data_IF_199861195586
#
_entry.id   IF_199861195586
#
_cell.length_a   1.000
_cell.length_b   1.000
_cell.length_c   1.000
_cell.angle_alpha   90.00
_cell.angle_beta   90.00
_cell.angle_gamma   90.00
#
_symmetry.space_group_name_H-M   'P 1'
#
loop_
_entity.id
_entity.type
_entity.pdbx_description
1 polymer ?
#
# COMPACT_ATOMS: atom_id res chain seq x y z
N UNK A 1 69.74 18.74 14.40
CA UNK A 1 68.53 19.61 14.25
C UNK A 1 67.86 19.46 13.12
N UNK A 2 66.72 18.42 12.83
CA UNK A 2 66.36 18.06 11.67
C UNK A 2 64.38 17.90 12.02
N UNK A 3 63.60 18.81 11.71
CA UNK A 3 62.43 18.75 12.11
C UNK A 3 61.65 18.42 11.44
N UNK A 4 60.90 17.01 11.57
CA UNK A 4 60.35 16.11 10.97
C UNK A 4 58.92 16.90 11.12
N UNK A 5 58.25 17.19 9.94
CA UNK A 5 57.01 17.34 9.27
C UNK A 5 56.05 16.22 9.71
N UNK A 6 54.99 16.03 10.12
CA UNK A 6 53.99 14.73 10.09
C UNK A 6 52.73 15.70 9.49
N UNK A 7 52.46 15.76 8.48
CA UNK A 7 51.51 16.57 7.75
C UNK A 7 50.20 14.89 7.83
N UNK A 8 49.49 15.63 8.72
CA UNK A 8 48.35 14.51 8.99
C UNK A 8 47.31 14.47 8.23
N UNK A 9 47.09 13.59 7.25
CA UNK A 9 45.83 13.66 6.64
C UNK A 9 44.79 13.18 6.81
N UNK A 10 43.83 14.32 7.51
CA UNK A 10 42.60 13.75 7.93
C UNK A 10 41.60 13.19 6.18
N UNK A 11 41.26 12.31 6.16
CA UNK A 11 40.24 11.68 4.80
C UNK A 11 39.05 11.93 5.52
N UNK A 12 38.42 12.93 5.86
CA UNK A 12 37.30 13.54 5.29
C UNK A 12 36.39 12.51 4.81
N UNK A 13 35.48 11.43 5.35
CA UNK A 13 34.66 10.06 4.24
C UNK A 13 33.58 11.10 4.56
N UNK A 14 32.90 11.47 3.24
CA UNK A 14 31.56 11.98 2.84
C UNK A 14 31.06 10.90 2.51
N UNK A 15 30.31 11.05 3.76
CA UNK A 15 29.23 9.52 2.87
C UNK A 15 27.85 10.30 2.88
N UNK A 16 27.94 9.56 1.70
CA UNK A 16 26.64 10.67 1.03
C UNK A 16 25.61 9.67 1.86
N UNK A 17 24.45 10.24 2.82
CA UNK A 17 23.56 9.86 2.92
C UNK A 17 22.46 10.15 1.30
N UNK A 18 21.82 9.45 0.51
CA UNK A 18 21.30 9.22 0.03
C UNK A 18 19.90 9.50 0.72
N UNK A 19 19.16 10.92 0.94
CA UNK A 19 17.94 10.74 1.21
C UNK A 19 17.27 10.63 0.13
N UNK A 20 16.37 9.34 0.40
CA UNK A 20 15.56 9.32 -0.50
C UNK A 20 14.47 10.18 -0.20
N UNK A 21 14.24 10.98 -1.10
CA UNK A 21 12.71 12.15 -0.91
C UNK A 21 11.97 11.23 -2.00
N UNK A 22 11.15 10.16 -1.00
CA UNK A 22 9.66 9.68 -1.82
C UNK A 22 8.95 10.72 -1.80
N UNK A 23 8.88 11.19 -3.22
CA UNK A 23 7.92 12.48 -3.26
C UNK A 23 6.38 11.66 -3.80
N UNK A 24 5.55 11.27 -3.03
CA UNK A 24 4.57 10.70 -2.23
C UNK A 24 3.35 11.46 -3.91
N UNK A 25 3.46 11.16 -4.95
CA UNK A 25 3.03 11.64 -5.89
C UNK A 25 0.77 10.79 -5.19
N UNK A 26 0.35 11.66 -4.66
CA UNK A 26 -1.07 11.37 -4.29
C UNK A 26 -1.92 10.91 -5.64
N UNK A 27 -1.90 9.49 -6.37
CA UNK A 27 -3.12 9.04 -6.98
C UNK A 27 -3.99 8.33 -6.30
N UNK A 28 -5.18 8.79 -6.82
CA UNK A 28 -6.45 8.01 -6.33
C UNK A 28 -6.20 6.76 -6.42
N UNK A 29 -5.58 5.99 -5.65
CA UNK A 29 -4.84 4.97 -5.11
C UNK A 29 -4.02 5.21 -3.60
N UNK A 30 -4.31 4.30 -2.87
CA UNK A 30 -3.73 4.76 -1.35
C UNK A 30 -2.51 4.80 -1.65
N UNK A 31 -1.63 5.94 -1.15
CA UNK A 31 0.03 6.09 -1.06
C UNK A 31 0.23 4.79 0.26
N UNK A 32 0.54 3.86 0.18
CA UNK A 32 0.46 2.96 1.08
C UNK A 32 2.34 2.84 1.53
N UNK A 33 2.65 4.15 1.14
CA UNK A 33 4.70 4.11 1.54
C UNK A 33 5.44 3.50 1.16
N UNK A 34 4.94 2.18 0.37
CA UNK A 34 5.45 1.29 -0.76
C UNK A 34 6.26 1.89 -2.00
N UNK A 35 7.55 1.89 -1.75
CA UNK A 35 8.57 2.09 -2.84
C UNK A 35 9.28 1.37 -3.40
N UNK A 36 8.67 0.89 -4.01
CA UNK A 36 9.83 -0.14 -4.78
C UNK A 36 10.38 0.07 -5.93
N UNK A 37 11.38 0.96 -6.06
CA UNK A 37 12.11 1.51 -7.11
C UNK A 37 12.61 0.15 -8.19
N UNK A 38 12.83 -1.02 -8.40
CA UNK A 38 13.45 -1.61 -9.15
C UNK A 38 12.41 -3.40 -8.63
N UNK A 39 12.27 -3.74 -10.18
CA UNK A 39 11.76 -4.97 -9.76
C UNK A 39 12.16 -5.81 -8.67
N UNK A 40 11.29 -6.62 -8.14
CA UNK A 40 11.57 -7.09 -6.46
C UNK A 40 11.94 -8.40 -7.62
N UNK A 41 13.05 -9.62 -6.26
CA UNK A 41 13.60 -10.71 -6.58
C UNK A 41 12.31 -11.35 -6.09
N UNK A 42 11.66 -12.16 -6.67
CA UNK A 42 10.42 -13.16 -6.40
C UNK A 42 10.91 -14.80 -5.90
N UNK A 43 10.77 -15.41 -4.94
CA UNK A 43 11.30 -16.70 -4.49
C UNK A 43 9.90 -16.80 -4.31
N UNK A 44 9.72 -18.47 -4.83
CA UNK A 44 8.56 -19.43 -3.96
C UNK A 44 8.45 -19.57 -2.54
N UNK A 45 7.49 -19.43 -2.26
CA UNK A 45 6.94 -20.08 -0.99
C UNK A 45 7.07 -21.69 -0.67
N UNK A 46 8.13 -22.14 -0.44
CA UNK A 46 7.76 -23.83 -0.36
C UNK A 46 6.23 -24.17 0.22
N UNK A 47 5.41 -24.95 -1.02
CA UNK A 47 4.43 -25.91 -1.04
C UNK A 47 3.44 -25.27 -1.33
N UNK A 48 3.40 -23.82 -1.52
CA UNK A 48 2.27 -22.57 -1.76
C UNK A 48 2.35 -22.45 -3.69
N UNK A 49 1.69 -21.76 -4.18
CA UNK A 49 1.52 -20.87 -5.60
C UNK A 49 1.19 -19.49 -5.43
N UNK A 50 2.47 -19.12 -3.87
CA UNK A 50 2.69 -17.81 -3.87
C UNK A 50 4.12 -17.38 -4.08
N UNK A 51 4.45 -16.62 -4.47
CA UNK A 51 5.94 -16.17 -4.51
C UNK A 51 5.77 -14.77 -3.44
N UNK A 52 7.25 -14.34 -2.75
CA UNK A 52 7.36 -13.29 -1.44
C UNK A 52 8.48 -12.72 -2.02
N UNK A 53 9.19 -11.47 -1.69
CA UNK A 53 10.02 -11.07 -1.65
C UNK A 53 10.89 -10.73 -0.57
N UNK A 54 12.04 -11.38 -0.33
CA UNK A 54 12.94 -11.73 0.92
C UNK A 54 13.96 -10.32 0.69
N UNK A 55 13.93 -9.58 -0.21
CA UNK A 55 14.80 -8.65 0.46
C UNK A 55 14.07 -7.32 0.04
N UNK A 56 12.57 -6.93 0.35
CA UNK A 56 11.97 -6.30 0.68
C UNK A 56 11.87 -6.26 1.87
N UNK A 57 11.92 -4.77 2.75
CA UNK A 57 11.41 -4.76 4.06
C UNK A 57 9.64 -4.54 4.46
N UNK A 58 8.57 -5.23 3.02
CA UNK A 58 7.56 -5.06 3.70
C UNK A 58 7.03 -6.76 3.10
N UNK A 59 5.81 -6.39 3.68
CA UNK A 59 5.17 -8.30 3.41
C UNK A 59 4.80 -8.04 1.83
N UNK A 60 5.62 -8.52 0.92
CA UNK A 60 5.43 -8.52 -0.03
C UNK A 60 4.96 -9.93 -0.93
N UNK A 61 3.97 -10.28 -1.89
CA UNK A 61 3.75 -11.10 -2.05
C UNK A 61 3.29 -11.06 -3.73
N UNK A 62 3.35 -12.24 -4.87
CA UNK A 62 2.79 -12.10 -5.85
C UNK A 62 2.30 -13.78 -6.10
N UNK A 63 0.63 -13.47 -6.39
CA UNK A 63 0.20 -14.53 -6.47
C UNK A 63 -1.23 -14.50 -7.52
N UNK A 64 -1.47 -15.61 -8.15
CA UNK A 64 -2.01 -15.70 -9.46
C UNK A 64 -2.66 -14.60 -10.29
N UNK A 65 -1.20 -13.60 -10.97
CA UNK A 65 -0.85 -12.43 -11.71
C UNK A 65 -1.15 -11.36 -10.97
N UNK A 66 -1.30 -10.73 -9.42
CA UNK A 66 -1.28 -9.80 -8.90
C UNK A 66 -0.33 -10.14 -7.92
N UNK A 67 0.24 -8.78 -7.59
CA UNK A 67 1.00 -8.33 -6.38
C UNK A 67 0.23 -7.86 -5.06
N UNK A 68 0.59 -8.46 -4.04
CA UNK A 68 -0.20 -8.42 -2.88
C UNK A 68 0.49 -7.73 -1.66
N UNK A 69 -0.06 -6.64 -1.09
CA UNK A 69 1.06 -6.11 0.05
C UNK A 69 0.04 -6.12 1.10
N UNK A 70 1.02 -6.65 2.27
CA UNK A 70 0.26 -6.30 3.95
C UNK A 70 0.71 -5.19 4.57
N UNK A 71 0.42 -4.02 4.62
CA UNK A 71 0.63 -2.96 5.47
C UNK A 71 -0.27 -1.87 6.42
N UNK A 72 -0.08 -1.59 7.44
CA UNK A 72 -0.78 -1.29 8.14
C UNK A 72 -2.30 -1.58 8.65
N UNK A 73 -2.12 -2.53 9.22
CA UNK A 73 -3.43 -3.57 8.88
C UNK A 73 -4.52 -4.24 7.83
N UNK A 74 -3.72 -3.77 6.66
CA UNK A 74 -4.47 -3.66 5.80
C UNK A 74 -3.72 -4.49 4.50
N UNK A 75 -4.41 -5.14 3.20
CA UNK A 75 -4.06 -5.64 2.13
C UNK A 75 -4.17 -4.88 0.94
N UNK A 76 -3.33 -4.62 0.13
CA UNK A 76 -3.11 -4.35 -0.88
C UNK A 76 -3.18 -4.68 -2.64
N UNK A 77 -3.60 -4.84 -3.20
CA UNK A 77 -3.38 -5.62 -4.65
C UNK A 77 -2.80 -4.58 -5.90
N UNK A 78 -1.90 -4.51 -6.48
CA UNK A 78 -1.78 -4.25 -7.89
C UNK A 78 -1.26 -5.27 -9.08
N UNK A 79 -1.69 -5.05 -10.41
CA UNK A 79 -0.92 -5.85 -11.15
C UNK A 79 0.43 -5.27 -11.82
N UNK A 80 0.78 -4.52 -11.14
CA UNK A 80 2.64 -3.37 -11.13
C UNK A 80 2.91 -3.85 -9.83
N UNK A 81 4.25 -4.28 -9.97
CA UNK A 81 5.11 -4.37 -8.45
C UNK A 81 5.04 -3.22 -7.30
N UNK A 82 5.26 -1.87 -8.12
CA UNK A 82 5.48 -0.83 -7.75
C UNK A 82 4.07 0.15 -7.28
N UNK A 83 2.99 -0.65 -7.31
CA UNK A 83 1.75 -0.14 -7.79
C UNK A 83 1.02 0.55 -8.86
N UNK A 84 -0.12 1.04 -9.12
CA UNK A 84 -1.11 1.96 -7.92
C UNK A 84 -1.53 0.67 -6.91
N UNK A 85 -1.60 0.76 -5.82
CA UNK A 85 -1.98 -0.48 -4.73
C UNK A 85 -3.86 0.50 -4.99
N UNK A 86 -4.29 -0.72 -4.27
CA UNK A 86 -5.90 -0.88 -4.39
C UNK A 86 -6.20 -1.33 -2.89
N UNK A 87 -6.64 -0.89 -2.45
CA UNK A 87 -7.28 -1.65 -0.62
C UNK A 87 -7.81 -2.76 -1.22
N UNK A 88 -7.96 -3.56 -0.34
CA UNK A 88 -8.92 -5.06 -0.34
C UNK A 88 -9.24 -5.35 0.92
N UNK A 89 -10.29 -5.46 1.09
CA UNK A 89 -11.05 -6.12 2.86
C UNK A 89 -10.74 -7.20 2.96
N UNK A 90 -10.59 -7.82 3.88
CA UNK A 90 -10.22 -9.07 4.73
C UNK A 90 -10.83 -10.47 4.02
N UNK A 91 -12.18 -9.75 3.53
CA UNK A 91 -13.09 -11.07 3.13
C UNK A 91 -12.32 -11.22 1.53
N UNK A 92 -11.87 -10.52 0.78
CA UNK A 92 -11.94 -10.49 -0.74
C UNK A 92 -10.27 -10.77 -0.83
N UNK A 93 -9.57 -11.43 0.04
CA UNK A 93 -8.00 -11.09 0.12
C UNK A 93 -7.79 -13.06 -0.43
N UNK A 94 -7.44 -13.64 -1.49
CA UNK A 94 -7.25 -14.43 -1.48
C UNK A 94 -6.64 -15.97 -0.74
N UNK A 95 -6.97 -17.26 -0.32
CA UNK A 95 -6.87 -18.02 0.55
C UNK A 95 -5.68 -18.10 0.55
N UNK A 96 -4.77 -18.56 -1.02
CA UNK A 96 -3.51 -19.08 -0.95
C UNK A 96 -2.56 -17.86 0.15
N UNK A 97 -2.99 -16.62 -0.38
CA UNK A 97 -2.21 -15.40 0.22
C UNK A 97 -1.98 -15.52 1.89
N UNK A 98 -4.10 -15.84 2.37
CA UNK A 98 -3.90 -15.58 3.30
C UNK A 98 -2.89 -16.66 4.24
N UNK A 99 -2.96 -18.11 3.44
CA UNK A 99 -2.36 -18.90 4.02
C UNK A 99 -0.84 -18.70 4.07
N UNK A 100 -0.29 -17.93 3.17
CA UNK A 100 1.15 -17.70 3.46
C UNK A 100 1.87 -18.04 5.10
N UNK A 101 2.21 -18.86 5.28
CA UNK A 101 2.93 -19.24 6.80
C UNK A 101 3.65 -17.49 7.27
N UNK A 102 3.90 -17.53 8.72
CA UNK A 102 3.91 -16.19 9.02
C UNK A 102 5.62 -15.92 9.12
N UNK A 103 6.55 -16.56 8.81
CA UNK A 103 7.90 -16.78 8.37
C UNK A 103 8.62 -15.87 7.34
N UNK A 104 6.92 -15.94 6.54
CA UNK A 104 7.10 -15.34 5.05
C UNK A 104 7.37 -13.44 4.55
N UNK A 105 6.59 -13.30 6.08
CA UNK A 105 6.29 -11.69 6.03
C UNK A 105 7.57 -11.33 6.62
N UNK A 106 7.57 -10.35 5.79
CA UNK A 106 9.22 -9.53 6.36
C UNK A 106 9.35 -8.45 7.31
N UNK A 107 7.83 -7.89 7.01
CA UNK A 107 7.64 -7.02 8.52
C UNK A 107 5.93 -7.18 8.75
N UNK A 108 6.63 -8.59 9.78
CA UNK A 108 5.36 -8.91 10.38
C UNK A 108 4.61 -7.79 11.62
N UNK A 109 3.47 -7.55 11.71
CA UNK A 109 2.92 -6.47 12.65
C UNK A 109 3.40 -7.45 14.22
N UNK A 110 2.88 -5.80 15.19
CA UNK A 110 3.87 -6.48 16.74
C UNK A 110 2.61 -7.81 16.88
N UNK A 111 1.20 -8.21 16.47
CA UNK A 111 0.57 -9.01 17.00
C UNK A 111 1.34 -10.46 16.76
N UNK A 112 1.68 -10.75 15.72
CA UNK A 112 1.93 -12.07 15.58
C UNK A 112 3.08 -12.07 16.22
N UNK A 113 3.46 -11.25 17.56
CA UNK A 113 4.24 -12.04 18.10
C UNK A 113 3.77 -14.05 18.94
N UNK A 114 4.85 -14.32 18.84
CA UNK A 114 4.03 -15.55 19.40
C UNK A 114 3.97 -16.94 18.58
N UNK A 115 2.95 -15.69 17.30
CA UNK A 115 2.51 -16.76 16.64
C UNK A 115 3.71 -18.26 16.33
N UNK A 116 3.16 -19.21 15.67
CA UNK A 116 4.13 -20.16 14.73
C UNK A 116 4.78 -20.01 13.64
N UNK A 117 5.88 -19.45 13.30
CA UNK A 117 6.72 -19.30 12.28
C UNK A 117 6.46 -19.89 11.06
N UNK A 118 5.85 -21.33 11.06
CA UNK A 118 5.61 -22.62 9.82
C UNK A 118 4.14 -22.42 9.40
N UNK A 119 2.96 -21.93 10.46
CA UNK A 119 1.85 -21.76 10.18
C UNK A 119 1.41 -20.54 10.03
N UNK A 120 0.21 -20.35 8.91
CA UNK A 120 -0.27 -18.93 8.44
C UNK A 120 -0.84 -18.33 9.72
N UNK A 121 -0.79 -16.97 9.38
CA UNK A 121 -1.06 -16.05 10.59
C UNK A 121 -2.65 -16.31 10.93
N UNK A 122 -2.77 -16.12 12.64
CA UNK A 122 -4.16 -16.48 12.93
C UNK A 122 -5.10 -15.42 12.89
N UNK A 123 -5.51 -15.24 11.14
CA UNK A 123 -6.64 -14.06 10.71
C UNK A 123 -7.92 -14.52 11.81
N UNK A 124 -8.35 -15.15 12.05
CA UNK A 124 -9.73 -15.39 13.01
C UNK A 124 -9.70 -14.80 14.21
N UNK A 125 -8.41 -14.93 14.76
CA UNK A 125 -8.31 -13.94 16.20
C UNK A 125 -8.02 -12.92 15.60
N UNK A 126 -7.42 -12.31 14.97
CA UNK A 126 -7.03 -11.14 14.32
C UNK A 126 -8.66 -10.45 13.92
N UNK A 127 -9.41 -10.65 13.05
CA UNK A 127 -10.41 -9.88 12.49
C UNK A 127 -11.56 -10.86 13.20
N UNK A 128 -11.53 -11.46 14.14
CA UNK A 128 -12.76 -12.11 14.88
C UNK A 128 -13.30 -12.93 14.18
N UNK A 129 -14.42 -13.00 15.28
CA UNK A 129 -15.52 -14.64 14.88
C UNK A 129 -16.63 -14.74 13.40
N UNK A 130 -16.82 -13.26 12.99
CA UNK A 130 -17.88 -12.38 12.26
C UNK A 130 -17.05 -13.06 10.78
N UNK A 131 -15.74 -12.44 10.73
CA UNK A 131 -14.64 -12.47 9.81
C UNK A 131 -14.62 -14.43 9.58
N UNK A 132 -14.51 -15.06 10.25
CA UNK A 132 -14.27 -16.46 10.50
C UNK A 132 -15.29 -17.70 9.78
N UNK A 133 -16.75 -17.00 10.75
CA UNK A 133 -17.67 -17.22 9.90
C UNK A 133 -17.97 -17.26 7.92
N UNK A 134 -17.69 -16.04 7.58
CA UNK A 134 -17.72 -15.84 6.34
C UNK A 134 -16.43 -16.54 5.43
N UNK A 135 -15.32 -16.56 6.29
CA UNK A 135 -14.52 -17.19 5.52
C UNK A 135 -14.03 -18.95 6.07
N UNK A 136 -15.41 -19.33 6.97
CA UNK A 136 -14.82 -20.88 7.25
C UNK A 136 -14.22 -21.96 6.30
N UNK A 137 -12.90 -22.78 7.25
CA UNK A 137 -11.95 -23.40 6.51
C UNK A 137 -11.60 -22.66 5.92
N UNK A 138 -10.74 -21.52 6.21
CA UNK A 138 -10.02 -20.45 5.09
C UNK A 138 -8.54 -21.19 5.38
N UNK A 139 -8.05 -21.60 6.33
CA UNK A 139 -6.85 -22.61 7.16
C UNK A 139 -7.27 -24.30 6.77
N UNK A 140 -8.18 -24.77 6.27
CA UNK A 140 -7.68 -25.80 6.08
C UNK A 140 -7.98 -26.71 4.81
N UNK A 141 -6.80 -26.86 3.99
CA UNK A 141 -7.03 -26.93 2.98
C UNK A 141 -6.01 -28.03 2.78
N UNK A 142 -6.01 -28.70 1.42
CA UNK A 142 -5.00 -30.47 0.78
C UNK A 142 -3.92 -29.61 0.47
N UNK A 143 -2.64 -29.59 1.16
CA UNK A 143 -1.30 -29.44 0.51
C UNK A 143 -0.70 -29.98 -0.53
N UNK A 144 -1.45 -31.02 -0.74
CA UNK A 144 -0.90 -32.13 -1.95
C UNK A 144 -1.88 -31.56 -3.25
N UNK A 145 -2.63 -30.95 -3.45
CA UNK A 145 -3.53 -30.39 -4.33
C UNK A 145 -3.05 -29.23 -4.76
N UNK A 146 -2.38 -28.36 -4.88
CA UNK A 146 -1.68 -26.87 -5.06
C UNK A 146 -1.59 -26.52 -6.51
N UNK A 147 -2.33 -25.41 -6.51
CA UNK A 147 -2.61 -24.78 -7.88
C UNK A 147 -1.00 -24.49 -8.63
N UNK A 148 -1.21 -24.73 -9.72
CA UNK A 148 -0.41 -24.33 -10.51
C UNK A 148 0.25 -22.64 -10.28
N UNK A 149 1.63 -22.25 -10.20
CA UNK A 149 2.29 -20.81 -9.99
C UNK A 149 2.10 -20.17 -11.08
N UNK A 150 1.39 -18.87 -11.24
CA UNK A 150 1.45 -17.82 -12.38
C UNK A 150 2.76 -17.56 -12.65
N UNK A 151 2.76 -17.42 -14.06
CA UNK A 151 4.23 -17.35 -14.56
C UNK A 151 4.55 -15.52 -13.85
N UNK A 152 6.03 -14.98 -13.34
CA UNK A 152 6.21 -13.98 -13.15
C UNK A 152 6.08 -12.89 -14.02
N UNK A 153 5.72 -11.67 -13.87
CA UNK A 153 5.35 -10.63 -15.42
C UNK A 153 7.08 -10.06 -15.21
N UNK A 154 7.72 -10.50 -15.66
CA UNK A 154 9.43 -10.75 -15.55
C UNK A 154 9.69 -8.95 -16.95
N UNK A 155 8.75 -9.03 -17.59
CA UNK A 155 8.49 -7.73 -18.45
C UNK A 155 8.66 -6.22 -17.60
N UNK A 156 8.31 -6.62 -16.89
CA UNK A 156 8.33 -5.05 -16.03
C UNK A 156 9.31 -5.00 -15.53
N UNK A 157 10.60 -5.43 -15.18
CA UNK A 157 12.02 -5.41 -14.77
C UNK A 157 12.56 -4.52 -16.04
N UNK A 158 11.88 -3.68 -17.26
CA UNK A 158 12.70 -2.88 -18.03
C UNK A 158 11.76 -1.77 -17.66
N UNK A 159 10.83 -1.70 -16.88
CA UNK A 159 10.26 -0.35 -16.25
C UNK A 159 10.82 0.24 -14.86
N UNK A 160 12.11 -0.13 -14.40
CA UNK A 160 12.40 0.05 -13.58
C UNK A 160 13.16 1.88 -13.13
N UNK A 161 12.29 2.26 -11.82
CA UNK A 161 12.92 3.81 -11.55
C UNK A 161 12.36 4.93 -12.22
N UNK A 162 13.04 5.68 -13.17
CA UNK A 162 12.49 6.60 -13.54
C UNK A 162 11.51 6.45 -15.01
N UNK A 163 12.32 4.85 -15.48
CA UNK A 163 11.54 4.24 -16.31
C UNK A 163 9.93 3.77 -16.10
N UNK A 164 9.43 3.66 -14.87
CA UNK A 164 8.85 3.46 -14.34
C UNK A 164 7.13 3.87 -15.07
N UNK A 165 6.21 3.43 -15.63
CA UNK A 165 5.00 4.05 -16.93
C UNK A 165 3.80 4.49 -15.72
N UNK A 166 3.70 5.72 -16.90
CA UNK A 166 2.58 6.49 -16.16
C UNK A 166 1.25 5.46 -16.12
N UNK A 167 0.54 5.68 -14.69
CA UNK A 167 -0.99 4.72 -14.30
C UNK A 167 -1.29 4.23 -15.61
N UNK A 168 -2.11 5.70 -16.65
CA UNK A 168 -2.75 5.27 -17.51
C UNK A 168 -2.16 4.37 -18.49
N UNK A 169 -1.15 4.07 -18.63
CA UNK A 169 -0.20 3.29 -19.85
C UNK A 169 -0.15 1.76 -19.34
N UNK A 170 -0.44 1.54 -17.88
CA UNK A 170 -0.28 0.55 -17.48
C UNK A 170 -1.42 -0.96 -17.95
N UNK A 171 -2.00 -0.65 -17.99
CA UNK A 171 -3.28 -1.97 -18.28
C UNK A 171 -3.27 -2.18 -20.19
N UNK A 172 -2.77 -0.93 -20.72
CA UNK A 172 -2.02 -1.90 -22.07
C UNK A 172 -0.54 -2.34 -22.18
N UNK A 173 -0.13 -2.02 -21.92
CA UNK A 173 1.24 -2.45 -21.30
C UNK A 173 1.36 -4.41 -20.51
N UNK A 174 0.61 -4.09 -19.55
CA UNK A 174 0.42 -5.08 -19.17
C UNK A 174 -0.44 -6.61 -19.78
N UNK A 175 -1.69 -5.83 -20.78
CA UNK A 175 -2.65 -6.52 -21.76
C UNK A 175 -1.93 -7.40 -22.66
N UNK A 176 -0.82 -6.39 -23.13
CA UNK A 176 0.31 -6.83 -24.34
C UNK A 176 0.98 -7.46 -24.02
N UNK A 177 2.00 -7.16 -22.83
CA UNK A 177 3.10 -8.48 -22.50
C UNK A 177 2.99 -9.69 -21.49
N UNK A 178 1.65 -9.50 -20.90
CA UNK A 178 0.73 -10.21 -19.86
C UNK A 178 -0.55 -11.13 -19.90
N UNK A 179 0.06 -12.06 -21.28
CA UNK A 179 -1.73 -12.88 -21.22
C UNK A 179 -1.34 -14.05 -20.55
N UNK A 180 -1.63 -14.02 -19.09
CA UNK A 180 -2.32 -14.72 -18.23
C UNK A 180 -3.80 -15.02 -17.58
N UNK A 181 -4.33 -15.26 -17.77
CA UNK A 181 -5.55 -15.32 -16.85
C UNK A 181 -5.68 -15.60 -15.72
N UNK A 182 -5.96 -15.36 -14.67
CA UNK A 182 -6.24 -16.02 -13.25
C UNK A 182 -7.08 -17.08 -13.27
N UNK A 183 -6.71 -18.03 -12.03
CA UNK A 183 -7.40 -19.29 -11.73
C UNK A 183 -8.59 -18.84 -10.43
N UNK A 184 -7.99 -18.57 -9.94
CA UNK A 184 -8.55 -18.00 -8.36
C UNK A 184 -9.78 -16.69 -8.83
N UNK A 185 -11.14 -17.40 -8.49
CA UNK A 185 -12.02 -16.47 -8.41
C UNK A 185 -11.95 -15.07 -7.81
N UNK A 186 -11.61 -14.89 -6.64
CA UNK A 186 -11.28 -13.63 -6.36
C UNK A 186 -10.33 -12.84 -6.69
N UNK A 187 -9.32 -12.87 -7.14
CA UNK A 187 -8.51 -12.60 -8.51
C UNK A 187 -8.60 -12.04 -9.91
N UNK A 188 -9.75 -13.08 -10.14
CA UNK A 188 -10.50 -12.81 -11.25
C UNK A 188 -11.82 -11.83 -10.67
N UNK A 189 -11.77 -11.73 -9.47
CA UNK A 189 -12.98 -10.72 -9.66
C UNK A 189 -12.21 -9.13 -9.25
N UNK A 190 -10.93 -9.30 -8.85
CA UNK A 190 -9.89 -7.87 -8.62
C UNK A 190 -9.60 -7.55 -10.35
N UNK A 191 -8.92 -8.63 -11.24
CA UNK A 191 -8.76 -8.04 -12.72
C UNK A 191 -10.05 -7.46 -13.05
N UNK A 192 -11.12 -8.13 -13.20
CA UNK A 192 -12.62 -7.42 -13.97
C UNK A 192 -12.52 -5.94 -13.25
N UNK A 193 -12.18 -5.91 -12.01
CA UNK A 193 -12.71 -4.31 -11.80
C UNK A 193 -11.71 -3.12 -12.30
N UNK A 194 -12.59 -2.54 -12.71
CA UNK A 194 -12.22 -1.11 -13.94
C UNK A 194 -11.50 -0.34 -12.91
N UNK A 195 -11.49 -0.80 -12.05
CA UNK A 195 -10.51 0.72 -10.80
C UNK A 195 -9.45 -0.08 -10.22
N UNK A 196 -8.53 -1.61 -10.66
CA UNK A 196 -7.17 -1.89 -10.91
C UNK A 196 -6.59 -1.35 -12.09
N UNK A 197 -7.51 -0.82 -12.84
CA UNK A 197 -6.64 -0.58 -14.46
C UNK A 197 -7.88 1.12 -14.53
N UNK A 198 -8.21 1.49 -13.82
CA UNK A 198 -8.80 2.86 -13.91
C UNK A 198 -7.92 3.99 -13.74
N UNK A 199 -7.80 4.94 -14.91
CA UNK A 199 -7.28 5.84 -15.08
C UNK A 199 -7.04 6.89 -13.67
N UNK A 200 -6.06 7.51 -12.99
CA UNK A 200 -6.18 8.37 -11.97
C UNK A 200 -7.01 9.96 -12.14
N UNK A 201 -8.49 9.59 -11.61
CA UNK A 201 -9.08 11.08 -11.21
C UNK A 201 -8.50 11.69 -11.27
N UNK A 202 -8.08 13.24 -11.74
CA UNK A 202 -7.23 14.77 -11.00
C UNK A 202 -8.29 14.79 -9.63
N UNK A 203 -7.78 14.80 -8.57
CA UNK A 203 -7.86 15.08 -7.60
C UNK A 203 -8.17 16.98 -7.89
N UNK A 204 -9.79 17.45 -8.32
CA UNK A 204 -10.22 18.69 -7.95
C UNK A 204 -9.50 18.95 -6.83
N UNK A 205 -9.18 20.02 -6.93
CA UNK A 205 -8.74 21.02 -5.12
C UNK A 205 -9.82 21.25 -4.95
N UNK A 206 -10.34 20.84 -4.06
CA UNK A 206 -11.49 21.24 -3.02
C UNK A 206 -10.31 21.84 -1.59
N UNK A 207 -10.06 22.54 -1.71
CA UNK A 207 -9.07 23.79 -1.49
C UNK A 207 -9.46 25.19 -1.36
N UNK A 208 -9.88 25.50 -0.24
CA UNK A 208 -10.16 26.85 0.24
C UNK A 208 -11.02 27.66 -0.32
N UNK A 209 -12.29 27.58 0.25
CA UNK A 209 -13.14 28.82 0.41
C UNK A 209 -13.86 28.97 1.80
N UNK A 210 -13.36 29.11 2.39
CA UNK A 210 -13.49 28.93 3.68
C UNK A 210 -12.59 30.09 4.36
N UNK A 211 -12.02 31.63 3.85
CA UNK A 211 -11.50 32.53 4.08
C UNK A 211 -12.46 33.68 3.72
N UNK A 212 -13.79 34.43 3.63
CA UNK A 212 -13.81 35.51 3.60
C UNK A 212 -15.02 35.64 4.12
N UNK A 213 -15.27 36.00 5.47
CA UNK A 213 -16.12 36.71 6.33
C UNK A 213 -15.85 37.79 6.21
N UNK A 214 -16.70 39.21 5.48
CA UNK A 214 -16.62 40.46 5.87
C UNK A 214 -16.87 40.91 7.31
N UNK A 215 -15.28 41.20 8.15
CA UNK A 215 -16.18 42.30 9.09
C UNK A 215 -17.12 43.84 8.68
N UNK A 216 -17.73 43.13 9.38
CA UNK A 216 -18.71 44.60 9.71
C UNK A 216 -18.40 45.52 10.70
N UNK A 217 -17.76 46.49 10.48
CA UNK A 217 -17.68 47.45 11.28
C UNK A 217 -18.84 47.77 11.97
N UNK A 218 -19.32 47.94 13.49
CA UNK A 218 -20.13 48.70 14.30
C UNK A 218 -19.72 49.84 14.19
N UNK A 219 -20.85 50.81 13.44
CA UNK A 219 -20.40 52.59 13.93
C UNK A 219 -21.43 52.77 14.89
N UNK A 220 -21.01 53.11 16.18
CA UNK A 220 -21.70 53.59 17.09
C UNK A 220 -21.89 54.71 16.70
N UNK A 221 -23.55 55.15 17.06
CA UNK A 221 -24.17 56.27 17.38
C UNK A 221 -25.18 55.83 18.39
N UNK A 222 -24.57 57.05 19.47
CA UNK A 222 -25.17 57.27 20.92
C UNK A 222 -26.09 58.31 20.17
N UNK A 223 -27.45 58.60 21.47
CA UNK A 223 -28.29 59.77 21.60
C UNK A 223 -29.86 58.96 21.26
N UNK A 224 -30.67 59.09 22.66
CA UNK A 224 -30.86 59.81 23.36
C UNK A 224 -31.80 59.78 23.97
N UNK A 225 -32.12 59.87 25.03
CA UNK A 225 -33.56 60.30 25.90
C UNK A 225 -34.82 60.07 25.56
N UNK A 226 -35.44 59.46 26.23
CA UNK A 226 -36.98 59.76 26.45
C UNK A 226 -37.44 58.90 27.47
N UNK A 227 -37.98 59.02 29.23
CA UNK A 227 -39.14 59.34 29.95
C UNK A 227 -40.92 58.43 29.37
N UNK A 228 -40.92 57.78 29.95
CA UNK A 228 -42.56 57.41 30.52
C UNK A 228 -42.80 56.50 31.24
N UNK A 229 -43.05 56.68 32.67
CA UNK A 229 -44.16 56.33 33.30
C UNK A 229 -45.16 55.31 33.11
N UNK A 230 -45.67 54.79 33.98
CA UNK A 230 -46.81 53.64 33.83
C UNK A 230 -47.14 52.64 34.30
N UNK A 231 -47.43 52.26 35.63
CA UNK A 231 -48.27 51.83 36.70
C UNK A 231 -49.45 50.80 36.08
N UNK A 232 -49.41 49.92 37.16
CA UNK A 232 -50.58 48.77 37.64
C UNK A 232 -51.27 47.91 36.89
N UNK A 233 -51.67 46.73 36.98
CA UNK A 233 -51.87 46.15 37.99
C UNK A 233 -51.54 44.53 37.98
#
# INVERSE_FOLDING_TARGET
MRFVNIALWMLLSATSAMAQVSVGVALPGVSIGINVPVYPELVRVPGYPVYYAPRLGSNFFFYDGLYWVYQGDNWYASSWYNGPWRFVGPEAVPLYVLRVPVRYYRNPPGYFRGWQADAPPRWGDHWGPGWEQHRSGWDKWNHRSTQALAPLPTYQRRYSQDRYPPVAQQPVLHAHNYRYEPHDPVVKAHYQDPAIHARPVPSEHVGQDQRRQPHQDEEKKNEGQGHGQGHNK
#
